data_IF_749995725836
#
_entry.id   IF_749995725836
#
_cell.length_a   1.000
_cell.length_b   1.000
_cell.length_c   1.000
_cell.angle_alpha   90.00
_cell.angle_beta   90.00
_cell.angle_gamma   90.00
#
_symmetry.space_group_name_H-M   'P 1'
#
loop_
_entity.id
_entity.type
_entity.pdbx_description
1 polymer ?
#
# COMPACT_ATOMS: atom_id res chain seq x y z
N UNK A 1 -7.85 74.54 -0.13
CA UNK A 1 -8.90 73.27 0.05
C UNK A 1 -8.81 72.15 0.82
N UNK A 2 -9.44 72.55 1.51
CA UNK A 2 -9.58 71.76 3.40
C UNK A 2 -10.82 70.98 3.64
N UNK A 3 -11.66 70.94 2.70
CA UNK A 3 -12.64 70.30 2.81
C UNK A 3 -12.85 69.22 1.92
N UNK A 4 -12.26 67.97 1.69
CA UNK A 4 -12.90 66.45 1.02
C UNK A 4 -13.26 65.77 2.43
N UNK A 5 -14.56 65.08 2.31
CA UNK A 5 -14.86 63.84 3.55
C UNK A 5 -14.02 62.66 2.92
N UNK A 6 -13.03 62.36 3.79
CA UNK A 6 -12.21 61.20 3.67
C UNK A 6 -13.56 59.98 3.78
N UNK A 7 -14.57 60.15 4.33
CA UNK A 7 -15.81 58.87 4.49
C UNK A 7 -16.32 58.60 2.44
N UNK A 8 -16.14 60.00 1.63
CA UNK A 8 -16.67 59.58 0.77
C UNK A 8 -15.66 58.42 -0.57
N UNK A 9 -14.32 58.47 -0.02
CA UNK A 9 -13.75 57.47 -0.71
C UNK A 9 -13.47 55.95 -0.12
N UNK A 10 -13.52 55.57 1.06
CA UNK A 10 -13.44 54.30 1.16
C UNK A 10 -15.00 53.45 0.80
N UNK A 11 -16.54 54.31 0.72
CA UNK A 11 -17.46 54.08 0.22
C UNK A 11 -17.59 53.68 -1.35
N UNK A 12 -16.58 54.79 -2.29
CA UNK A 12 -16.61 54.51 -3.59
C UNK A 12 -15.54 53.36 -3.81
N UNK A 13 -14.36 53.58 -2.95
CA UNK A 13 -13.83 51.64 -3.33
C UNK A 13 -14.10 50.87 -2.92
N UNK A 14 -15.06 50.60 -1.94
CA UNK A 14 -15.51 49.45 -1.19
C UNK A 14 -17.02 49.05 -2.49
N UNK A 15 -17.55 49.87 -3.34
CA UNK A 15 -18.50 49.90 -4.25
C UNK A 15 -17.81 49.49 -5.72
N UNK A 16 -16.16 49.81 -5.94
CA UNK A 16 -15.76 49.89 -6.71
C UNK A 16 -15.12 47.98 -6.60
N UNK A 17 -14.73 47.54 -5.15
CA UNK A 17 -14.33 46.33 -5.38
C UNK A 17 -15.70 45.23 -5.26
N UNK A 18 -16.81 45.32 -5.08
CA UNK A 18 -17.43 44.89 -5.16
C UNK A 18 -18.42 44.59 -6.96
N UNK A 19 -18.13 45.70 -7.88
CA UNK A 19 -18.32 45.62 -9.05
C UNK A 19 -17.19 44.69 -9.59
N UNK A 20 -16.01 45.03 -9.24
CA UNK A 20 -15.24 44.03 -9.98
C UNK A 20 -15.34 42.87 -9.76
N UNK A 21 -15.89 42.33 -8.09
CA UNK A 21 -16.13 40.91 -7.88
C UNK A 21 -17.46 40.41 -8.66
N UNK A 22 -18.74 41.07 -8.76
CA UNK A 22 -19.42 41.05 -9.09
C UNK A 22 -19.34 40.64 -10.82
N UNK A 23 -18.51 41.22 -11.66
CA UNK A 23 -18.16 41.23 -12.95
C UNK A 23 -17.03 40.31 -13.29
N UNK A 24 -16.24 39.65 -12.04
CA UNK A 24 -15.44 38.33 -12.06
C UNK A 24 -16.39 37.20 -11.79
N UNK A 25 -17.40 36.87 -11.14
CA UNK A 25 -18.52 36.40 -11.22
C UNK A 25 -19.00 36.06 -12.36
N UNK A 26 -19.74 36.90 -13.11
CA UNK A 26 -20.37 37.13 -13.91
C UNK A 26 -19.66 36.59 -15.22
N UNK A 27 -17.90 37.04 -15.17
CA UNK A 27 -17.13 36.08 -16.44
C UNK A 27 -17.13 34.76 -16.22
N UNK A 28 -17.27 34.35 -14.80
CA UNK A 28 -16.70 32.98 -14.42
C UNK A 28 -18.16 32.32 -14.76
N UNK A 29 -19.13 32.35 -14.75
CA UNK A 29 -20.36 32.02 -15.17
C UNK A 29 -20.46 32.03 -16.62
N UNK A 30 -20.33 32.98 -17.26
CA UNK A 30 -20.10 33.05 -18.89
C UNK A 30 -18.94 31.69 -19.59
N UNK A 31 -17.88 31.73 -18.73
CA UNK A 31 -16.86 30.71 -19.03
C UNK A 31 -17.14 29.28 -18.49
N UNK A 32 -17.76 29.04 -17.45
CA UNK A 32 -18.81 27.79 -17.03
C UNK A 32 -20.13 27.79 -18.08
N UNK A 33 -20.85 28.15 -18.55
CA UNK A 33 -21.66 28.20 -19.46
C UNK A 33 -21.00 28.09 -20.70
N UNK A 34 -20.02 29.06 -21.45
CA UNK A 34 -19.59 28.22 -22.64
C UNK A 34 -18.63 26.95 -22.63
N UNK A 35 -18.02 26.51 -21.20
CA UNK A 35 -17.77 24.84 -21.05
C UNK A 35 -18.93 23.88 -21.65
N UNK A 36 -20.09 24.28 -20.68
CA UNK A 36 -21.20 23.25 -21.05
C UNK A 36 -21.63 23.30 -22.60
N UNK A 37 -21.43 24.83 -23.34
CA UNK A 37 -21.98 24.73 -24.36
C UNK A 37 -20.55 23.70 -25.21
N UNK A 38 -19.33 23.77 -25.06
CA UNK A 38 -18.66 22.86 -25.57
C UNK A 38 -18.45 21.73 -25.25
N UNK A 39 -19.13 21.01 -23.88
CA UNK A 39 -19.28 19.75 -23.73
C UNK A 39 -20.44 19.01 -24.98
N UNK A 40 -21.95 20.25 -25.24
CA UNK A 40 -22.68 19.40 -25.94
C UNK A 40 -22.45 19.82 -26.96
N UNK A 41 -20.89 20.26 -27.44
CA UNK A 41 -21.06 20.45 -29.12
C UNK A 41 -20.18 19.45 -29.51
N UNK A 42 -19.32 18.54 -28.64
CA UNK A 42 -18.45 17.63 -29.12
C UNK A 42 -19.21 16.15 -28.88
N UNK A 43 -20.62 15.95 -28.13
CA UNK A 43 -21.05 14.85 -27.59
C UNK A 43 -21.88 14.70 -28.69
N UNK A 44 -21.99 15.20 -30.22
CA UNK A 44 -22.86 14.74 -31.18
C UNK A 44 -22.04 14.30 -32.38
N UNK A 45 -21.07 13.56 -32.40
CA UNK A 45 -20.43 12.97 -33.43
C UNK A 45 -20.04 11.25 -32.78
N UNK A 46 -20.76 10.78 -32.09
CA UNK A 46 -20.82 9.27 -32.14
C UNK A 46 -22.46 8.65 -31.60
N UNK A 47 -23.09 8.63 -33.03
CA UNK A 47 -24.70 8.10 -32.41
C UNK A 47 -24.88 7.73 -33.63
N UNK A 48 -24.73 7.57 -34.42
CA UNK A 48 -25.56 6.22 -35.77
C UNK A 48 -25.26 5.51 -36.44
N UNK A 49 -24.68 4.43 -36.12
CA UNK A 49 -25.10 2.93 -36.50
C UNK A 49 -24.43 1.71 -35.97
N UNK A 50 -25.32 1.30 -35.27
CA UNK A 50 -25.69 -0.31 -35.25
C UNK A 50 -27.11 -1.00 -34.57
N UNK A 51 -27.93 -1.17 -35.54
CA UNK A 51 -28.79 -1.44 -35.24
C UNK A 51 -28.71 -3.10 -35.30
N UNK A 52 -28.80 -3.71 -34.58
CA UNK A 52 -28.96 -5.50 -33.82
C UNK A 52 -29.48 -5.83 -35.15
N UNK A 53 -29.00 -6.67 -35.86
CA UNK A 53 -29.38 -7.83 -36.73
C UNK A 53 -29.15 -9.21 -36.41
N UNK A 54 -30.30 -9.92 -35.51
CA UNK A 54 -30.29 -11.21 -34.58
C UNK A 54 -31.31 -11.62 -35.60
N UNK A 55 -30.56 -12.90 -35.98
CA UNK A 55 -31.67 -13.68 -37.23
C UNK A 55 -32.31 -14.21 -36.80
N UNK A 56 -33.52 -14.23 -36.11
CA UNK A 56 -33.95 -15.82 -35.41
C UNK A 56 -35.22 -16.06 -36.61
N UNK A 57 -35.09 -17.38 -37.51
CA UNK A 57 -35.85 -17.96 -38.41
C UNK A 57 -36.76 -18.45 -37.60
N UNK A 58 -38.22 -17.84 -38.03
CA UNK A 58 -39.86 -18.26 -38.04
C UNK A 58 -39.77 -20.08 -38.08
N UNK A 59 -40.49 -20.36 -36.97
CA UNK A 59 -41.47 -21.91 -36.68
C UNK A 59 -42.59 -21.39 -36.27
N UNK A 60 -43.62 -21.71 -37.06
CA UNK A 60 -44.95 -21.08 -36.57
C UNK A 60 -45.67 -22.10 -35.19
N UNK A 61 -45.64 -21.69 -34.04
CA UNK A 61 -46.84 -22.64 -33.28
C UNK A 61 -47.73 -21.67 -33.00
N UNK A 62 -48.95 -22.18 -33.08
CA UNK A 62 -50.21 -21.85 -32.55
C UNK A 62 -50.46 -21.08 -31.23
N UNK A 63 -50.47 -20.02 -30.79
CA UNK A 63 -51.06 -20.24 -29.35
C UNK A 63 -52.08 -19.45 -29.15
N UNK A 64 -53.19 -19.51 -28.57
CA UNK A 64 -54.31 -19.14 -28.13
C UNK A 64 -54.41 -17.37 -27.25
N UNK A 65 -55.00 -16.53 -28.08
CA UNK A 65 -54.85 -15.13 -27.26
C UNK A 65 -56.02 -15.13 -25.97
N UNK A 66 -55.30 -14.73 -24.94
CA UNK A 66 -56.14 -14.16 -23.76
C UNK A 66 -55.35 -12.68 -23.47
N UNK A 67 -56.19 -11.49 -23.47
CA UNK A 67 -55.49 -10.18 -23.42
C UNK A 67 -54.99 -10.77 -22.33
N UNK A 68 -54.17 -9.98 -21.37
CA UNK A 68 -53.63 -9.29 -20.16
C UNK A 68 -53.07 -7.69 -20.22
N UNK A 69 -53.95 -7.13 -20.87
CA UNK A 69 -53.46 -5.46 -20.46
C UNK A 69 -52.23 -5.07 -19.32
N UNK A 70 -51.25 -4.49 -19.70
CA UNK A 70 -50.67 -3.66 -18.63
C UNK A 70 -49.43 -3.38 -19.71
N UNK A 71 -48.95 -1.91 -20.07
CA UNK A 71 -47.76 -0.97 -20.28
C UNK A 71 -46.61 -1.96 -19.48
N UNK A 72 -45.43 -2.11 -20.41
CA UNK A 72 -44.06 -2.25 -19.94
C UNK A 72 -43.49 -1.40 -20.21
N UNK A 73 -43.22 -0.34 -19.60
CA UNK A 73 -42.49 0.44 -19.09
C UNK A 73 -40.94 -0.17 -18.63
N UNK A 74 -40.20 -0.02 -19.43
CA UNK A 74 -38.41 -0.56 -19.07
C UNK A 74 -37.89 0.04 -17.31
N UNK A 75 -38.96 -0.80 -16.85
CA UNK A 75 -38.39 -0.34 -14.91
C UNK A 75 -36.82 -1.27 -14.76
N UNK A 76 -36.50 -0.07 -14.26
CA UNK A 76 -34.67 -0.58 -13.67
C UNK A 76 -35.36 -1.89 -12.88
N UNK A 77 -34.62 -2.83 -13.25
CA UNK A 77 -33.98 -4.36 -12.60
C UNK A 77 -33.37 -4.20 -11.15
N UNK A 78 -33.44 -3.22 -10.68
CA UNK A 78 -32.81 -3.00 -9.28
C UNK A 78 -33.95 -3.88 -8.05
N UNK A 79 -33.20 -4.05 -7.27
CA UNK A 79 -33.40 -4.18 -5.68
C UNK A 79 -33.99 -2.80 -4.83
N UNK A 80 -35.51 -2.87 -4.97
CA UNK A 80 -35.69 -1.42 -4.02
C UNK A 80 -34.86 -0.93 -2.55
N UNK A 81 -34.10 -2.07 -2.33
CA UNK A 81 -33.31 -1.48 -1.26
C UNK A 81 -31.99 -0.88 -1.75
N UNK A 82 -31.73 -1.01 -3.15
CA UNK A 82 -30.97 0.04 -3.13
C UNK A 82 -31.16 0.76 -3.99
N UNK A 83 -31.95 1.15 -4.75
CA UNK A 83 -32.94 2.41 -5.28
C UNK A 83 -32.66 3.31 -3.83
N UNK A 84 -33.50 2.99 -3.02
CA UNK A 84 -33.53 3.70 -1.87
C UNK A 84 -31.75 4.30 -1.32
N UNK A 85 -30.69 3.48 -1.43
CA UNK A 85 -29.48 4.17 -0.90
C UNK A 85 -29.10 4.70 -2.36
N UNK A 86 -29.10 5.03 -3.28
CA UNK A 86 -29.22 5.37 -4.59
C UNK A 86 -29.29 6.93 -4.00
N UNK A 87 -30.81 6.98 -3.95
CA UNK A 87 -31.77 7.67 -3.68
C UNK A 87 -31.17 8.51 -2.86
N UNK A 88 -31.02 8.15 -1.27
CA UNK A 88 -30.87 8.92 -0.03
C UNK A 88 -29.59 9.29 -0.12
N UNK A 89 -27.92 8.76 -1.05
CA UNK A 89 -26.85 9.44 -1.09
C UNK A 89 -26.86 10.63 -2.42
N UNK A 90 -28.19 10.42 -2.90
CA UNK A 90 -27.98 11.19 -4.29
C UNK A 90 -27.48 11.39 -5.37
N UNK A 91 -27.12 9.70 -5.42
CA UNK A 91 -25.94 9.74 -6.82
C UNK A 91 -26.68 9.40 -8.12
N UNK A 92 -25.83 9.89 -9.22
CA UNK A 92 -25.89 9.61 -10.73
C UNK A 92 -25.33 8.11 -10.96
N UNK A 93 -25.81 7.14 -11.14
CA UNK A 93 -25.20 6.26 -11.07
C UNK A 93 -24.98 5.74 -12.73
N UNK A 94 -24.21 5.20 -13.78
CA UNK A 94 -24.03 4.99 -15.02
C UNK A 94 -24.23 3.45 -15.05
N UNK A 95 -23.50 2.33 -14.19
CA UNK A 95 -23.90 1.09 -14.65
C UNK A 95 -24.09 0.27 -12.93
N UNK A 96 -25.45 -0.26 -12.67
CA UNK A 96 -25.37 -1.41 -11.43
C UNK A 96 -25.51 -2.65 -11.19
N UNK A 97 -24.80 -3.34 -10.84
CA UNK A 97 -24.63 -4.78 -10.92
C UNK A 97 -25.09 -5.33 -9.94
N UNK A 98 -26.18 -6.22 -9.83
CA UNK A 98 -26.26 -6.64 -8.25
C UNK A 98 -26.07 -8.51 -8.69
N UNK A 99 -26.51 -8.69 -7.88
CA UNK A 99 -26.47 -10.58 -7.38
C UNK A 99 -25.18 -11.12 -7.98
N UNK A 100 -23.91 -10.20 -7.16
CA UNK A 100 -22.83 -10.55 -7.54
C UNK A 100 -22.44 -12.37 -7.33
N UNK A 101 -23.25 -12.93 -6.52
CA UNK A 101 -22.98 -14.39 -6.73
C UNK A 101 -23.16 -15.21 -7.77
N UNK A 102 -24.70 -14.72 -9.14
CA UNK A 102 -24.03 -15.09 -10.31
C UNK A 102 -23.23 -15.03 -11.24
N UNK A 103 -22.68 -16.14 -12.09
CA UNK A 103 -21.98 -16.05 -12.91
C UNK A 103 -21.56 -15.23 -14.17
N UNK A 104 -23.52 -15.09 -14.57
CA UNK A 104 -23.67 -14.42 -15.94
C UNK A 104 -23.37 -12.99 -15.47
N UNK A 105 -23.89 -12.31 -14.26
CA UNK A 105 -23.61 -10.96 -13.82
C UNK A 105 -21.65 -10.62 -13.47
N UNK A 106 -21.19 -11.64 -13.53
CA UNK A 106 -19.53 -11.79 -13.33
C UNK A 106 -18.98 -11.44 -14.98
N UNK A 107 -19.63 -12.42 -16.25
CA UNK A 107 -19.16 -11.78 -17.43
C UNK A 107 -20.04 -10.63 -17.71
N UNK A 108 -20.83 -9.80 -17.13
CA UNK A 108 -21.63 -8.91 -18.00
C UNK A 108 -20.60 -7.66 -17.51
N UNK A 109 -20.23 -7.93 -16.39
CA UNK A 109 -19.55 -6.72 -15.73
C UNK A 109 -18.23 -7.11 -16.91
N UNK A 110 -17.53 -7.53 -16.77
CA UNK A 110 -16.20 -8.11 -17.42
C UNK A 110 -16.74 -7.33 -18.83
N UNK A 111 -17.75 -7.45 -19.67
CA UNK A 111 -17.58 -7.19 -21.01
C UNK A 111 -18.10 -5.72 -20.93
N UNK A 112 -19.01 -5.18 -19.87
CA UNK A 112 -19.42 -4.15 -20.28
C UNK A 112 -18.72 -2.41 -19.31
N UNK A 113 -17.53 -3.42 -18.51
CA UNK A 113 -16.64 -2.39 -18.02
C UNK A 113 -15.13 -2.39 -19.41
N UNK A 114 -14.94 -3.40 -20.45
CA UNK A 114 -13.75 -3.41 -21.12
C UNK A 114 -13.72 -1.71 -21.89
N UNK A 115 -12.72 -1.86 -21.82
CA UNK A 115 -12.20 -0.57 -22.52
C UNK A 115 -12.37 0.98 -21.45
N UNK A 116 -12.79 0.75 -19.99
CA UNK A 116 -13.23 1.80 -19.33
C UNK A 116 -12.53 1.75 -18.15
N UNK A 117 -12.46 3.51 -17.79
CA UNK A 117 -11.61 3.80 -16.67
C UNK A 117 -12.73 4.52 -15.24
N UNK A 118 -12.45 4.29 -14.24
CA UNK A 118 -13.45 5.57 -13.43
C UNK A 118 -13.43 5.59 -11.82
N UNK A 119 -14.23 5.77 -11.33
CA UNK A 119 -14.87 5.48 -10.08
C UNK A 119 -15.94 4.61 -9.81
N UNK A 120 -15.78 3.55 -9.06
CA UNK A 120 -17.14 2.47 -8.64
C UNK A 120 -16.82 2.37 -7.27
N UNK A 121 -18.32 2.31 -6.88
CA UNK A 121 -18.69 1.73 -5.55
C UNK A 121 -18.92 0.35 -5.39
N UNK A 122 -18.44 -0.29 -4.05
CA UNK A 122 -19.10 -1.43 -3.50
C UNK A 122 -19.71 -1.22 -2.26
N UNK A 123 -21.14 -1.33 -2.51
CA UNK A 123 -22.25 -1.16 -1.17
C UNK A 123 -22.93 -2.25 -0.59
N UNK A 124 -23.14 -2.44 0.74
CA UNK A 124 -23.83 -3.40 1.35
C UNK A 124 -25.13 -3.00 1.57
N UNK A 125 -25.82 -4.07 0.60
CA UNK A 125 -27.40 -3.15 0.31
C UNK A 125 -28.03 -3.77 2.09
N UNK A 126 -27.44 -4.53 3.51
CA UNK A 126 -28.01 -4.34 4.73
C UNK A 126 -27.74 -3.06 5.67
N UNK A 127 -26.31 -3.58 5.37
CA UNK A 127 -26.06 -2.16 6.17
C UNK A 127 -26.01 -0.31 5.74
N UNK A 128 -26.03 -0.65 4.94
CA UNK A 128 -26.02 0.91 3.94
C UNK A 128 -24.57 1.11 3.86
N UNK A 129 -23.44 0.37 4.01
CA UNK A 129 -21.88 0.61 4.19
C UNK A 129 -21.79 0.90 2.78
N UNK A 130 -20.21 1.34 2.36
CA UNK A 130 -19.78 1.23 1.17
C UNK A 130 -18.54 1.80 0.93
N UNK A 131 -18.15 1.23 -0.01
CA UNK A 131 -16.46 1.21 -0.36
C UNK A 131 -16.18 2.31 -1.54
N UNK A 132 -15.22 3.07 -1.62
CA UNK A 132 -15.00 3.70 -2.94
C UNK A 132 -13.90 3.80 -3.58
N UNK A 133 -13.81 3.43 -4.72
CA UNK A 133 -12.10 3.33 -5.61
C UNK A 133 -12.09 3.08 -6.90
N UNK A 134 -11.03 3.61 -7.27
CA UNK A 134 -10.93 4.08 -8.52
C UNK A 134 -10.50 2.68 -9.25
N UNK A 135 -10.74 2.92 -10.75
CA UNK A 135 -10.12 1.47 -11.88
C UNK A 135 -9.23 2.14 -12.89
N UNK A 136 -8.65 2.12 -13.25
CA UNK A 136 -7.49 2.54 -14.54
C UNK A 136 -8.06 1.94 -15.40
N UNK A 137 -7.74 1.98 -17.05
CA UNK A 137 -8.27 1.38 -18.33
C UNK A 137 -8.26 -0.24 -18.08
N UNK A 138 -9.26 -0.56 -18.26
CA UNK A 138 -9.61 -2.60 -18.29
C UNK A 138 -9.15 -2.81 -17.19
N UNK A 139 -9.45 -2.26 -15.55
CA UNK A 139 -8.94 -2.10 -14.09
C UNK A 139 -10.89 -2.88 -13.76
N UNK A 140 -11.71 -2.80 -14.32
CA UNK A 140 -13.15 -2.76 -13.42
C UNK A 140 -13.21 -3.63 -12.65
N UNK A 141 -13.30 -4.74 -13.64
CA UNK A 141 -13.48 -6.06 -13.12
C UNK A 141 -11.95 -7.20 -12.28
N UNK A 142 -11.15 -6.84 -12.42
CA UNK A 142 -10.13 -7.00 -11.72
C UNK A 142 -10.15 -6.49 -10.34
N UNK A 143 -10.75 -5.20 -10.16
CA UNK A 143 -11.09 -4.63 -8.79
C UNK A 143 -12.49 -5.13 -8.49
N UNK A 144 -12.92 -5.59 -9.03
CA UNK A 144 -14.27 -6.29 -8.39
C UNK A 144 -13.84 -7.52 -7.85
N UNK A 145 -13.29 -8.34 -8.75
CA UNK A 145 -13.19 -10.22 -8.61
C UNK A 145 -11.50 -9.65 -7.19
N UNK A 146 -10.80 -8.73 -6.84
CA UNK A 146 -9.94 -8.89 -5.78
C UNK A 146 -10.84 -8.46 -4.74
N UNK A 147 -11.78 -7.31 -4.56
CA UNK A 147 -12.33 -6.85 -3.32
C UNK A 147 -13.36 -7.84 -3.11
N UNK A 148 -13.90 -8.53 -4.00
CA UNK A 148 -15.24 -9.98 -3.39
C UNK A 148 -15.48 -10.87 -3.88
N UNK A 149 -14.13 -11.33 -4.47
CA UNK A 149 -13.94 -12.82 -4.62
C UNK A 149 -12.65 -13.24 -4.24
N UNK A 150 -11.48 -12.52 -4.71
CA UNK A 150 -10.46 -13.42 -4.28
C UNK A 150 -9.79 -12.76 -2.62
N UNK A 151 -10.65 -11.41 -2.21
CA UNK A 151 -10.26 -11.09 -0.80
C UNK A 151 -8.73 -10.24 -0.96
N UNK A 152 -7.93 -9.89 -2.35
CA UNK A 152 -6.59 -9.35 -2.29
C UNK A 152 -7.37 -7.92 -2.29
N UNK A 153 -8.64 -7.02 -1.94
CA UNK A 153 -8.35 -5.73 -2.14
C UNK A 153 -8.49 -5.37 -0.55
N UNK A 154 -9.75 -4.77 -0.22
CA UNK A 154 -9.79 -3.90 1.57
C UNK A 154 -9.93 -5.36 2.51
N UNK A 155 -9.57 -5.10 3.51
CA UNK A 155 -9.87 -6.11 4.83
C UNK A 155 -11.11 -5.80 5.08
N UNK A 156 -11.62 -4.66 5.60
CA UNK A 156 -13.04 -4.58 5.80
C UNK A 156 -14.11 -5.05 4.38
N UNK A 157 -13.96 -4.63 3.26
CA UNK A 157 -14.89 -5.53 2.47
C UNK A 157 -15.01 -7.01 2.62
N UNK A 158 -13.84 -7.35 2.84
CA UNK A 158 -13.61 -9.02 2.78
C UNK A 158 -14.31 -9.35 4.01
N UNK A 159 -14.01 -8.50 5.23
CA UNK A 159 -14.51 -9.21 6.38
C UNK A 159 -16.56 -8.66 6.10
N UNK A 160 -16.77 -8.01 5.98
CA UNK A 160 -18.13 -7.74 5.54
C UNK A 160 -18.98 -8.85 4.60
N UNK A 161 -18.26 -8.66 3.61
CA UNK A 161 -18.67 -9.65 2.47
C UNK A 161 -18.31 -11.16 3.38
N UNK A 162 -17.67 -12.09 4.18
CA UNK A 162 -17.72 -13.47 4.67
C UNK A 162 -19.07 -12.85 6.01
N UNK A 163 -19.26 -11.93 6.33
CA UNK A 163 -20.29 -12.02 7.89
C UNK A 163 -21.54 -11.92 6.81
N UNK A 164 -21.61 -10.89 5.54
CA UNK A 164 -23.33 -10.85 4.83
C UNK A 164 -23.68 -11.37 3.71
N UNK A 165 -22.85 -12.19 3.51
CA UNK A 165 -22.63 -13.17 1.95
C UNK A 165 -22.48 -12.17 0.75
N UNK A 166 -22.00 -12.34 -0.65
CA UNK A 166 -22.24 -11.94 -1.58
C UNK A 166 -23.24 -11.27 -2.33
N UNK A 167 -24.23 -12.08 -2.22
CA UNK A 167 -25.67 -11.62 -2.64
C UNK A 167 -26.16 -10.37 -1.92
N UNK A 168 -25.50 -10.20 -0.84
CA UNK A 168 -26.13 -8.66 -0.35
C UNK A 168 -25.12 -7.42 -0.75
N UNK A 169 -24.13 -7.39 -1.28
CA UNK A 169 -23.41 -6.51 -1.92
C UNK A 169 -23.72 -6.25 -3.72
N UNK A 170 -23.86 -4.73 -3.77
CA UNK A 170 -24.05 -4.48 -5.21
C UNK A 170 -22.48 -3.75 -5.80
N UNK A 171 -22.51 -3.59 -6.66
CA UNK A 171 -21.00 -3.33 -7.47
C UNK A 171 -21.51 -2.70 -8.37
N UNK A 172 -21.59 -0.94 -8.46
CA UNK A 172 -21.82 0.32 -9.03
C UNK A 172 -20.55 1.35 -10.08
N UNK A 173 -20.67 1.59 -11.11
CA UNK A 173 -19.51 2.49 -11.40
C UNK A 173 -20.49 4.27 -11.60
N UNK A 174 -20.25 4.59 -11.20
CA UNK A 174 -20.62 6.28 -10.47
C UNK A 174 -19.87 7.08 -11.22
N UNK A 175 -18.71 7.19 -11.85
CA UNK A 175 -18.26 8.22 -13.02
C UNK A 175 -17.12 7.16 -13.89
N UNK A 176 -17.41 7.88 -15.11
CA UNK A 176 -16.32 7.35 -16.29
C UNK A 176 -15.32 8.68 -16.25
N UNK A 177 -14.25 7.42 -16.41
CA UNK A 177 -13.01 8.45 -16.77
C UNK A 177 -12.84 8.72 -17.99
N UNK A 178 -13.09 9.87 -18.85
CA UNK A 178 -13.19 10.40 -20.59
C UNK A 178 -11.77 9.82 -21.38
N UNK A 179 -10.82 9.31 -20.37
CA UNK A 179 -9.44 9.14 -21.35
C UNK A 179 -9.23 8.03 -20.66
N UNK A 180 -7.94 7.23 -21.72
CA UNK A 180 -7.13 6.07 -21.69
C UNK A 180 -6.26 6.17 -20.04
N UNK A 181 -6.52 5.87 -18.89
CA UNK A 181 -5.59 6.05 -18.69
C UNK A 181 -4.14 5.81 -18.45
N UNK A 182 -2.66 6.45 -18.71
CA UNK A 182 -1.81 6.73 -18.57
C UNK A 182 -0.87 6.53 -17.05
N UNK A 183 0.31 6.63 -17.17
CA UNK A 183 1.39 7.46 -15.96
C UNK A 183 0.82 8.82 -15.59
N UNK A 184 0.83 9.28 -16.63
CA UNK A 184 0.85 11.18 -16.52
C UNK A 184 -0.55 11.69 -15.84
N UNK A 185 -1.78 10.91 -16.42
CA UNK A 185 -3.24 11.52 -16.33
C UNK A 185 -3.63 10.51 -14.88
N UNK A 186 -2.91 9.61 -14.60
CA UNK A 186 -3.15 8.66 -13.35
C UNK A 186 -4.00 9.63 -11.90
N UNK A 187 -2.97 10.73 -12.20
CA UNK A 187 -3.35 11.59 -11.24
C UNK A 187 -4.66 11.97 -10.82
N UNK A 188 -5.56 12.56 -12.01
CA UNK A 188 -6.54 13.22 -12.35
C UNK A 188 -7.82 11.92 -12.22
N UNK A 189 -7.09 10.68 -12.09
CA UNK A 189 -7.88 9.85 -12.10
C UNK A 189 -8.50 9.45 -10.05
N UNK A 190 -6.89 9.77 -9.59
CA UNK A 190 -6.60 9.83 -8.22
C UNK A 190 -7.49 11.07 -7.65
N UNK A 191 -7.80 12.73 -7.92
CA UNK A 191 -8.20 13.48 -7.37
C UNK A 191 -9.62 13.46 -7.94
N UNK A 192 -9.98 12.63 -9.07
CA UNK A 192 -11.19 12.25 -8.76
C UNK A 192 -11.90 11.40 -8.07
N UNK A 193 -11.30 10.12 -7.49
CA UNK A 193 -11.44 9.39 -6.00
C UNK A 193 -11.33 10.08 -4.98
N UNK A 194 -10.35 11.05 -5.23
CA UNK A 194 -10.17 11.38 -3.78
C UNK A 194 -11.48 12.89 -3.19
N UNK A 195 -11.92 13.59 -4.23
CA UNK A 195 -13.32 14.01 -4.34
C UNK A 195 -14.58 13.12 -3.99
N UNK A 196 -14.95 12.26 -4.43
CA UNK A 196 -15.96 11.25 -4.20
C UNK A 196 -15.69 10.86 -2.82
N UNK A 197 -14.38 10.34 -1.66
CA UNK A 197 -14.22 10.23 -0.86
C UNK A 197 -14.28 11.09 -0.03
N UNK A 198 -14.06 12.18 -0.24
CA UNK A 198 -14.80 13.55 0.64
C UNK A 198 -16.12 14.22 0.63
N UNK A 199 -16.46 13.59 -0.11
CA UNK A 199 -18.19 13.92 -0.49
C UNK A 199 -19.10 12.84 0.17
N UNK A 200 -18.45 11.48 -0.14
CA UNK A 200 -19.14 10.86 0.47
C UNK A 200 -18.74 10.08 1.95
N UNK A 201 -17.64 10.25 2.04
CA UNK A 201 -16.67 9.89 3.80
C UNK A 201 -17.31 7.93 3.86
N UNK A 202 -16.86 7.36 2.94
CA UNK A 202 -17.61 5.74 2.73
C UNK A 202 -17.15 5.18 4.17
N UNK A 203 -17.75 3.95 4.85
CA UNK A 203 -17.32 3.62 6.08
C UNK A 203 -16.58 2.27 5.78
N UNK A 204 -15.93 1.72 4.60
CA UNK A 204 -15.21 0.66 4.04
C UNK A 204 -13.89 1.46 4.10
N UNK A 205 -13.42 2.40 3.51
CA UNK A 205 -12.47 3.14 2.80
C UNK A 205 -11.46 3.40 4.25
N UNK A 206 -10.25 2.81 4.72
CA UNK A 206 -9.72 3.04 5.83
C UNK A 206 -8.65 4.31 5.41
N UNK A 207 -7.84 4.78 4.34
CA UNK A 207 -7.56 6.05 3.87
C UNK A 207 -8.95 6.69 3.46
N UNK A 208 -8.87 8.27 3.98
CA UNK A 208 -10.27 8.96 3.70
C UNK A 208 -9.20 10.28 2.51
N UNK A 209 -7.85 9.78 2.24
CA UNK A 209 -7.48 10.51 0.79
C UNK A 209 -7.00 9.52 -0.33
N UNK A 210 -7.12 9.57 -1.12
CA UNK A 210 -6.96 8.68 -2.54
C UNK A 210 -5.29 8.55 -2.77
N UNK A 211 -4.68 7.87 -2.47
CA UNK A 211 -3.26 7.77 -2.99
C UNK A 211 -2.88 6.21 -3.33
N UNK A 212 -1.60 6.61 -4.14
CA UNK A 212 -0.84 4.90 -4.20
C UNK A 212 0.49 4.70 -3.97
N UNK A 213 0.48 4.05 -2.82
CA UNK A 213 1.45 3.67 -1.78
C UNK A 213 2.77 3.35 -2.91
N UNK A 214 2.59 3.44 -4.12
CA UNK A 214 3.93 2.69 -5.06
C UNK A 214 4.61 3.98 -5.24
N UNK A 215 5.92 3.96 -4.64
CA UNK A 215 6.83 4.89 -4.24
C UNK A 215 7.00 5.96 -3.12
N UNK A 216 5.82 5.14 -1.75
CA UNK A 216 6.10 6.06 -0.81
C UNK A 216 7.43 5.30 -0.05
N UNK A 217 7.98 6.73 0.74
CA UNK A 217 9.08 6.53 1.76
C UNK A 217 8.36 7.06 2.63
N UNK A 218 8.48 6.14 3.67
CA UNK A 218 8.65 6.85 5.23
C UNK A 218 9.22 8.07 5.43
N UNK A 219 8.53 9.05 6.23
CA UNK A 219 8.52 9.78 6.79
C UNK A 219 9.90 9.83 7.99
N UNK A 220 10.59 10.95 8.29
CA UNK A 220 11.51 10.47 9.43
C UNK A 220 10.76 10.36 10.55
N UNK A 221 9.69 10.84 11.01
CA UNK A 221 8.83 10.16 12.04
C UNK A 221 8.03 9.01 12.19
N UNK A 222 7.64 8.72 10.79
CA UNK A 222 7.30 6.97 10.88
C UNK A 222 8.45 6.29 11.02
N UNK A 223 9.78 6.64 10.54
CA UNK A 223 10.64 5.91 10.91
C UNK A 223 11.36 5.73 12.19
N UNK A 224 11.33 7.19 12.92
CA UNK A 224 11.66 6.67 14.57
C UNK A 224 10.61 6.14 14.90
N UNK A 225 9.08 6.31 15.24
CA UNK A 225 8.09 5.84 15.19
C UNK A 225 8.69 4.18 15.22
N UNK A 226 9.33 3.98 14.18
CA UNK A 226 9.23 2.44 13.69
C UNK A 226 10.87 1.81 14.47
N UNK A 227 11.64 2.90 14.87
CA UNK A 227 12.88 2.42 15.93
C UNK A 227 12.10 2.62 17.16
N UNK A 228 11.48 3.38 17.57
CA UNK A 228 11.07 3.43 19.22
C UNK A 228 10.46 2.16 19.54
N UNK A 229 9.37 2.05 18.53
CA UNK A 229 8.80 0.42 18.70
C UNK A 229 9.67 -0.74 19.09
N UNK A 230 11.20 -0.72 19.13
CA UNK A 230 12.26 -1.60 19.05
C UNK A 230 12.87 -1.36 20.18
N UNK A 231 12.21 -0.98 21.54
CA UNK A 231 12.81 -0.50 22.97
C UNK A 231 13.48 -1.86 23.78
N UNK A 232 14.26 -1.60 24.72
CA UNK A 232 14.93 -2.55 25.35
C UNK A 232 13.33 -3.38 25.98
N UNK A 233 12.38 -2.51 26.77
CA UNK A 233 11.13 -3.35 27.91
C UNK A 233 10.16 -4.06 26.59
N UNK A 234 10.13 -3.92 25.01
CA UNK A 234 9.89 -5.17 24.33
C UNK A 234 11.06 -5.93 24.38
N UNK A 235 12.07 -6.01 23.90
CA UNK A 235 12.73 -7.21 23.83
C UNK A 235 12.77 -8.08 25.34
N UNK A 236 12.74 -7.68 26.45
CA UNK A 236 12.57 -8.12 27.39
C UNK A 236 11.37 -8.60 27.78
N UNK A 237 10.07 -7.90 27.20
CA UNK A 237 9.09 -9.30 27.15
C UNK A 237 8.74 -10.42 25.78
N UNK A 238 9.65 -9.80 24.91
CA UNK A 238 9.87 -10.85 24.11
C UNK A 238 10.71 -11.96 24.97
N UNK A 239 11.41 -11.95 25.53
CA UNK A 239 12.72 -12.72 26.02
C UNK A 239 11.61 -13.85 27.39
N UNK A 240 11.21 -12.29 27.83
CA UNK A 240 10.33 -13.38 29.09
C UNK A 240 9.18 -14.52 28.37
N UNK A 241 8.51 -14.23 27.12
CA UNK A 241 7.84 -15.09 26.67
C UNK A 241 8.38 -16.04 26.18
N UNK A 242 9.69 -16.00 25.77
CA UNK A 242 10.26 -17.32 25.08
C UNK A 242 11.19 -18.07 26.49
N UNK A 243 11.30 -17.62 27.76
CA UNK A 243 12.15 -18.03 28.65
C UNK A 243 11.56 -19.65 29.14
N UNK A 244 12.16 -20.59 29.30
CA UNK A 244 11.42 -22.03 29.52
C UNK A 244 10.97 -22.50 28.72
N UNK A 245 10.96 -22.16 27.38
CA UNK A 245 9.85 -22.80 26.29
C UNK A 245 11.21 -23.65 25.36
N UNK A 246 11.05 -25.07 25.47
CA UNK A 246 11.61 -26.01 24.74
C UNK A 246 11.41 -25.99 23.22
N UNK A 247 12.47 -26.33 22.63
CA UNK A 247 12.28 -26.41 20.88
C UNK A 247 11.80 -28.21 20.31
N UNK A 248 10.78 -28.29 19.78
CA UNK A 248 11.04 -29.81 18.96
C UNK A 248 12.05 -30.35 18.89
N UNK A 249 12.12 -31.80 18.99
CA UNK A 249 13.32 -32.24 18.82
C UNK A 249 13.64 -32.53 17.42
N UNK A 250 12.02 -32.57 16.12
CA UNK A 250 12.34 -32.04 15.02
C UNK A 250 13.31 -30.74 14.72
N UNK A 251 12.74 -29.67 15.59
CA UNK A 251 13.66 -29.02 15.22
C UNK A 251 14.60 -28.41 15.76
N UNK A 252 15.46 -29.47 16.62
CA UNK A 252 16.72 -29.58 17.13
C UNK A 252 17.49 -30.16 15.98
N UNK A 253 16.96 -31.18 15.77
CA UNK A 253 17.40 -32.36 14.43
C UNK A 253 18.05 -31.26 13.71
N UNK A 254 16.76 -30.40 12.80
CA UNK A 254 16.78 -29.59 12.21
C UNK A 254 18.74 -28.49 12.05
N UNK A 255 18.09 -28.09 13.01
CA UNK A 255 19.35 -26.94 13.69
C UNK A 255 21.17 -27.89 13.81
N UNK A 256 20.85 -28.82 14.41
CA UNK A 256 21.95 -29.89 14.53
C UNK A 256 22.40 -30.08 12.77
N UNK A 257 21.34 -30.73 11.98
CA UNK A 257 22.01 -30.86 10.41
C UNK A 257 22.51 -29.78 10.04
N UNK A 258 21.80 -28.17 10.26
CA UNK A 258 22.26 -27.19 9.56
C UNK A 258 23.76 -26.88 9.93
N UNK A 259 23.87 -26.93 11.51
CA UNK A 259 25.63 -26.65 12.00
C UNK A 259 26.36 -27.16 11.49
N UNK A 260 26.22 -28.80 11.29
CA UNK A 260 27.47 -29.53 10.76
C UNK A 260 27.68 -29.40 9.26
N UNK A 261 26.21 -29.37 8.63
CA UNK A 261 26.91 -28.57 6.80
C UNK A 261 27.20 -27.02 6.93
N UNK A 262 27.48 -26.18 8.03
CA UNK A 262 28.18 -25.06 7.88
C UNK A 262 29.47 -24.73 7.69
N UNK A 263 29.19 -24.48 5.91
CA UNK A 263 31.25 -24.58 5.85
C UNK A 263 31.69 -23.11 6.33
N UNK A 264 33.41 -23.47 6.67
CA UNK A 264 33.55 -22.72 6.89
C UNK A 264 33.84 -21.71 6.80
N UNK A 265 33.90 -20.62 7.55
CA UNK A 265 33.85 -18.95 7.31
C UNK A 265 35.27 -18.90 6.72
N UNK A 266 34.98 -17.83 5.41
CA UNK A 266 35.86 -17.71 4.57
C UNK A 266 37.22 -16.89 5.07
N UNK A 267 38.39 -16.68 4.42
CA UNK A 267 39.36 -16.06 5.01
C UNK A 267 39.15 -14.93 5.41
N UNK A 268 38.57 -14.19 4.01
CA UNK A 268 38.15 -12.55 4.14
C UNK A 268 37.42 -12.05 5.10
N UNK A 269 36.41 -12.83 5.55
CA UNK A 269 35.46 -12.63 6.71
C UNK A 269 36.24 -12.86 8.20
N UNK A 270 37.19 -14.15 8.19
CA UNK A 270 37.43 -14.17 8.98
C UNK A 270 38.40 -13.17 9.72
N UNK A 271 39.43 -12.60 8.83
CA UNK A 271 40.08 -11.57 8.62
C UNK A 271 39.26 -10.28 9.41
N UNK A 272 38.40 -10.11 8.95
CA UNK A 272 37.44 -9.02 9.34
C UNK A 272 36.92 -9.13 10.98
N UNK A 273 36.58 -10.17 11.18
CA UNK A 273 36.10 -10.76 12.47
C UNK A 273 37.15 -10.71 13.62
N UNK A 274 38.89 -10.98 12.97
CA UNK A 274 39.54 -10.45 13.95
C UNK A 274 39.90 -8.85 14.08
N UNK A 275 38.98 -8.09 15.67
CA UNK A 275 39.47 -7.07 15.79
C UNK A 275 40.10 -6.86 17.48
N UNK A 276 40.39 -5.69 17.70
CA UNK A 276 41.13 -5.57 19.47
C UNK A 276 42.34 -6.48 19.42
N UNK A 277 43.31 -6.80 18.83
CA UNK A 277 44.03 -8.08 18.86
C UNK A 277 45.38 -7.37 19.93
N UNK A 278 45.98 -8.15 20.36
CA UNK A 278 46.76 -7.85 21.42
C UNK A 278 47.99 -8.30 20.76
N UNK A 279 49.09 -7.44 20.65
CA UNK A 279 50.18 -8.15 19.80
C UNK A 279 51.63 -8.14 20.93
N UNK A 280 52.15 -8.96 20.69
CA UNK A 280 53.22 -9.42 21.50
C UNK A 280 54.44 -9.91 21.02
N UNK A 281 55.52 -10.03 21.81
CA UNK A 281 56.93 -9.60 21.63
C UNK A 281 57.51 -11.51 22.43
N UNK A 282 58.35 -12.00 21.71
CA UNK A 282 58.69 -13.07 22.54
C UNK A 282 60.34 -13.13 22.35
N UNK A 283 61.09 -13.03 23.41
CA UNK A 283 62.39 -13.30 23.61
C UNK A 283 63.24 -14.53 23.92
N UNK A 284 63.93 -14.26 23.91
CA UNK A 284 64.63 -16.17 24.37
C UNK A 284 65.37 -16.13 25.67
N UNK A 285 65.95 -16.71 26.17
CA UNK A 285 65.87 -16.35 27.47
C UNK A 285 67.55 -15.32 27.84
N UNK A 286 67.99 -15.61 27.01
CA UNK A 286 69.32 -14.82 26.89
C UNK A 286 69.36 -12.89 26.28
N UNK A 287 67.67 -13.05 25.77
CA UNK A 287 67.10 -11.79 25.97
C UNK A 287 67.03 -11.05 24.36
N UNK A 288 67.48 -11.86 23.87
CA UNK A 288 67.25 -11.59 21.94
C UNK A 288 66.16 -12.04 21.97
N UNK A 289 65.71 -11.12 20.92
CA UNK A 289 63.81 -10.97 20.41
C UNK A 289 64.05 -12.27 19.49
N UNK A 290 63.19 -13.21 19.79
CA UNK A 290 62.43 -14.34 18.88
C UNK A 290 61.79 -14.38 17.68
N UNK A 291 61.01 -13.21 18.56
CA UNK A 291 59.91 -12.44 16.94
C UNK A 291 58.75 -12.01 17.18
N UNK A 292 58.14 -11.20 16.80
CA UNK A 292 56.94 -10.02 16.89
C UNK A 292 56.01 -10.50 16.16
N UNK A 293 55.01 -10.73 16.72
CA UNK A 293 53.37 -11.33 16.62
C UNK A 293 52.28 -10.35 16.70
N UNK A 294 51.49 -10.10 15.78
CA UNK A 294 50.25 -9.23 15.61
C UNK A 294 49.36 -9.79 16.61
N UNK A 295 49.12 -10.89 16.91
CA UNK A 295 48.23 -11.67 17.83
C UNK A 295 49.10 -12.98 18.75
N UNK A 296 48.27 -12.91 19.71
CA UNK A 296 48.56 -14.45 20.90
C UNK A 296 48.78 -15.70 19.59
N UNK A 297 47.70 -15.95 18.83
CA UNK A 297 47.40 -17.09 18.65
C UNK A 297 48.86 -17.47 17.57
N UNK A 298 48.84 -16.55 16.73
CA UNK A 298 50.31 -16.93 15.64
C UNK A 298 51.73 -17.04 17.11
N UNK A 299 51.72 -15.61 17.36
CA UNK A 299 52.89 -16.22 19.18
C UNK A 299 51.97 -17.57 19.49
N UNK A 300 51.52 -18.24 19.76
CA UNK A 300 51.09 -19.50 20.16
C UNK A 300 51.46 -20.79 19.47
N UNK A 301 51.39 -19.93 18.11
CA UNK A 301 51.53 -21.38 16.80
C UNK A 301 52.77 -21.15 16.14
N UNK A 302 53.75 -20.28 16.25
CA UNK A 302 55.32 -20.46 16.87
C UNK A 302 55.99 -20.99 17.46
N UNK A 303 56.06 -20.86 18.43
CA UNK A 303 56.22 -22.04 19.52
C UNK A 303 55.76 -23.09 20.04
N UNK A 304 54.44 -23.61 19.13
CA UNK A 304 54.04 -24.42 19.44
C UNK A 304 53.12 -25.24 20.70
N UNK A 305 53.06 -24.23 21.04
CA UNK A 305 52.06 -23.81 22.21
C UNK A 305 50.57 -23.81 22.52
N UNK A 306 49.81 -23.78 23.70
CA UNK A 306 48.10 -22.93 23.24
C UNK A 306 47.99 -21.81 23.38
N UNK A 307 47.35 -21.33 22.93
CA UNK A 307 46.95 -19.54 23.13
C UNK A 307 46.67 -19.26 24.46
N UNK A 308 45.98 -20.36 25.15
CA UNK A 308 45.73 -20.07 26.57
C UNK A 308 47.33 -19.97 27.77
N UNK A 309 48.31 -20.55 27.03
CA UNK A 309 49.67 -20.82 27.76
C UNK A 309 50.31 -19.02 27.95
N UNK A 310 50.14 -18.52 26.59
CA UNK A 310 50.59 -16.96 26.65
C UNK A 310 50.23 -16.51 27.28
N UNK A 311 48.14 -16.08 27.14
CA UNK A 311 47.50 -15.68 28.09
C UNK A 311 47.91 -15.72 29.24
N UNK A 312 48.38 -16.68 30.03
CA UNK A 312 48.31 -17.08 30.99
C UNK A 312 49.72 -16.55 31.48
N UNK A 313 50.69 -16.86 30.99
CA UNK A 313 52.11 -16.48 30.89
C UNK A 313 52.22 -14.55 31.07
N UNK A 314 51.40 -14.15 30.38
CA UNK A 314 51.59 -12.61 30.24
C UNK A 314 50.88 -12.04 31.88
N UNK A 315 50.29 -13.01 32.34
CA UNK A 315 49.45 -12.52 33.75
C UNK A 315 50.84 -12.40 34.95
N UNK A 316 51.88 -13.59 34.83
CA UNK A 316 53.29 -14.14 35.39
C UNK A 316 54.03 -12.18 35.56
N UNK A 317 54.66 -12.34 36.40
CA UNK A 317 55.79 -11.34 36.69
C UNK A 317 56.98 -11.79 35.44
N UNK A 318 57.04 -13.36 35.54
CA UNK A 318 58.53 -13.86 34.89
C UNK A 318 58.01 -13.84 33.21
N UNK A 319 56.82 -14.12 32.98
CA UNK A 319 56.42 -13.88 31.47
C UNK A 319 56.72 -15.27 30.63
N UNK A 320 57.31 -16.29 31.65
CA UNK A 320 58.11 -17.92 31.03
C UNK A 320 56.86 -18.25 30.35
N UNK A 321 57.15 -18.86 29.16
CA UNK A 321 56.50 -20.03 28.28
C UNK A 321 57.39 -20.72 27.95
N UNK A 322 57.45 -22.06 28.32
CA UNK A 322 57.80 -23.46 28.10
C UNK A 322 59.43 -23.55 28.81
N UNK A 323 59.48 -22.72 29.81
CA UNK A 323 60.95 -22.40 30.50
C UNK A 323 61.93 -22.26 29.07
N UNK A 324 61.48 -21.94 28.05
CA UNK A 324 62.57 -21.34 27.46
C UNK A 324 62.64 -19.85 26.12
N UNK A 325 61.14 -19.41 26.65
CA UNK A 325 60.83 -18.46 25.84
C UNK A 325 59.98 -17.19 27.15
N UNK A 326 60.15 -15.95 26.99
CA UNK A 326 59.86 -14.95 27.74
C UNK A 326 59.18 -14.21 26.58
N UNK A 327 57.40 -14.16 27.09
CA UNK A 327 56.32 -13.17 26.15
C UNK A 327 56.38 -12.30 27.08
N UNK A 328 56.28 -10.54 26.15
CA UNK A 328 55.53 -9.66 27.24
C UNK A 328 55.03 -8.88 25.89
N UNK A 329 53.66 -7.81 26.37
CA UNK A 329 52.60 -7.38 25.71
C UNK A 329 53.41 -5.50 25.04
N UNK A 330 52.89 -5.69 23.92
CA UNK A 330 53.91 -4.73 22.80
C UNK A 330 52.66 -3.44 23.47
N UNK A 331 51.44 -3.51 24.16
CA UNK A 331 50.47 -2.69 23.77
C UNK A 331 51.09 -2.20 25.79
N UNK A 332 51.39 -2.40 26.83
CA UNK A 332 52.05 -1.62 28.14
C UNK A 332 53.21 -1.42 27.99
N UNK A 333 53.89 -0.86 27.03
CA UNK A 333 55.08 -0.10 26.92
C UNK A 333 54.84 1.20 25.97
N UNK A 334 53.58 1.57 26.02
CA UNK A 334 52.76 2.92 25.35
C UNK A 334 52.29 4.25 26.43
#
# INVERSE_FOLDING_TARGET
>A
YVHSPKWINGSIFYIIFLIVVFDNIQRLNKKIQARNIIKNTKYNKLNNKVIFSLNRNNLNIRSYSTNASSNKSNELLCSERLITIIKELGLSTVYIFENLDQENIKKQIQNETKGLSGIYMIVNKITKDYYIGSAATNRFYPRFSNHLIYFRGSKIVKSAVKKYGLSNFAFIILDLFPSIVTKQNNKELLDLEDRYLKLLLPNYNILTEAGSSFGYKHTEVDRQKMKDSFNDARREMISSLNRGKKFSLETIQKMREKALNKLPMSDKTRKKCITNTRPVVLYNLNGTVYGEYSTILDAANSVNCGEKTIRRALQTKKGLIKRQWIVKDISRNK
#
